data_IF_085302562112
#
_entry.id   IF_085302562112
#
_cell.length_a   1.000
_cell.length_b   1.000
_cell.length_c   1.000
_cell.angle_alpha   90.00
_cell.angle_beta   90.00
_cell.angle_gamma   90.00
#
_symmetry.space_group_name_H-M   'P 1'
#
loop_
_entity.id
_entity.type
_entity.pdbx_description
1 polymer ?
#
# COMPACT_ATOMS: atom_id res chain seq x y z
N UNK A 1 41.98 -0.72 13.19
CA UNK A 1 41.17 0.07 12.93
C UNK A 1 39.43 -0.12 12.87
N UNK A 2 39.10 0.35 13.81
CA UNK A 2 37.51 -0.60 13.84
C UNK A 2 36.84 0.78 13.27
N UNK A 3 35.91 0.26 12.47
CA UNK A 3 34.76 1.14 11.47
C UNK A 3 33.58 1.40 12.75
N UNK A 4 33.47 2.42 12.88
CA UNK A 4 32.13 2.78 13.64
C UNK A 4 30.73 2.46 13.41
N UNK A 5 30.13 1.80 13.81
CA UNK A 5 29.04 0.91 13.46
C UNK A 5 27.79 2.47 12.90
N UNK A 6 28.28 3.50 12.94
CA UNK A 6 27.56 4.96 12.59
C UNK A 6 27.13 4.89 10.91
N UNK A 7 27.95 4.52 10.24
CA UNK A 7 28.40 5.39 9.03
C UNK A 7 27.25 4.24 7.96
N UNK A 8 26.26 2.84 8.22
CA UNK A 8 25.74 2.12 7.39
C UNK A 8 24.18 2.97 7.25
N UNK A 9 23.69 3.59 8.62
CA UNK A 9 22.36 4.39 8.74
C UNK A 9 22.32 6.07 7.91
N UNK A 10 23.82 6.55 8.08
CA UNK A 10 24.03 7.77 6.95
C UNK A 10 23.92 7.41 5.81
N UNK A 11 24.41 6.81 5.12
CA UNK A 11 24.54 6.25 3.81
C UNK A 11 23.61 5.57 3.13
N UNK A 12 22.20 4.92 3.84
CA UNK A 12 21.26 4.65 3.27
C UNK A 12 20.02 5.63 3.43
N UNK A 13 20.25 6.16 4.60
CA UNK A 13 19.07 8.07 4.45
C UNK A 13 19.56 8.73 3.44
N UNK A 14 21.02 9.06 2.72
CA UNK A 14 21.15 9.73 2.21
C UNK A 14 20.51 9.01 0.58
N UNK A 15 20.54 7.98 0.51
CA UNK A 15 20.74 7.22 -0.98
C UNK A 15 19.39 7.70 -0.72
N UNK A 16 18.26 7.33 0.04
CA UNK A 16 16.61 7.08 0.06
C UNK A 16 16.41 8.41 -0.28
N UNK A 17 17.02 9.87 0.41
CA UNK A 17 16.51 10.98 -0.03
C UNK A 17 16.70 11.90 -1.42
N UNK A 18 17.95 10.72 -2.22
CA UNK A 18 18.19 11.01 -3.32
C UNK A 18 17.10 10.31 -4.42
N UNK A 19 16.77 9.30 -4.23
CA UNK A 19 15.82 8.60 -5.03
C UNK A 19 14.49 9.26 -4.75
N UNK A 20 14.07 9.55 -3.98
CA UNK A 20 12.85 10.44 -2.77
C UNK A 20 12.96 11.70 -3.97
N UNK A 21 13.84 12.32 -3.94
CA UNK A 21 13.81 13.86 -4.80
C UNK A 21 13.83 13.33 -6.17
N UNK A 22 14.45 12.17 -6.82
CA UNK A 22 14.56 11.92 -8.13
C UNK A 22 12.59 11.69 -8.41
N UNK A 23 11.99 10.95 -7.80
CA UNK A 23 10.65 10.54 -8.07
C UNK A 23 10.03 11.95 -8.00
N UNK A 24 10.27 12.85 -6.49
CA UNK A 24 9.46 13.83 -6.64
C UNK A 24 9.64 15.00 -8.55
N UNK A 25 10.75 14.73 -8.65
CA UNK A 25 10.90 15.29 -10.05
C UNK A 25 10.68 14.72 -11.18
N UNK A 26 10.30 13.34 -11.19
CA UNK A 26 9.79 12.36 -12.22
C UNK A 26 8.29 12.25 -12.38
N UNK A 27 7.59 13.03 -11.28
CA UNK A 27 6.09 12.70 -11.27
C UNK A 27 5.28 13.37 -11.99
N UNK A 28 5.68 14.37 -12.36
CA UNK A 28 5.03 15.90 -13.22
C UNK A 28 5.68 15.19 -14.77
N UNK A 29 6.63 14.35 -14.93
CA UNK A 29 7.31 14.16 -16.31
C UNK A 29 7.33 12.86 -16.93
N UNK A 30 6.63 11.93 -15.94
CA UNK A 30 6.46 10.66 -16.93
C UNK A 30 5.31 10.39 -16.59
N UNK A 31 4.62 9.35 -17.33
CA UNK A 31 3.32 8.52 -16.86
C UNK A 31 3.66 7.78 -16.01
N UNK A 32 2.95 7.33 -14.91
CA UNK A 32 2.70 5.91 -13.95
C UNK A 32 3.29 6.86 -12.57
N UNK A 33 3.20 5.60 -11.94
CA UNK A 33 3.35 5.75 -10.07
C UNK A 33 4.93 5.65 -9.86
N UNK A 34 5.44 6.29 -9.26
CA UNK A 34 6.38 5.85 -8.94
C UNK A 34 6.42 5.64 -7.05
N UNK A 35 7.37 4.56 -6.78
CA UNK A 35 7.16 4.06 -5.29
C UNK A 35 9.25 4.01 -4.95
N UNK A 36 9.67 4.00 -3.49
CA UNK A 36 10.83 3.93 -3.20
C UNK A 36 10.92 2.81 -2.02
N UNK A 37 11.54 1.96 -2.42
CA UNK A 37 12.08 0.46 -1.80
C UNK A 37 13.39 0.81 -1.42
N UNK A 38 13.40 -0.27 -0.49
CA UNK A 38 15.08 -0.59 -0.35
C UNK A 38 15.89 -1.49 -1.07
N UNK A 39 15.59 -1.68 -2.18
CA UNK A 39 15.98 -1.70 -3.60
C UNK A 39 16.15 -0.93 -4.70
N UNK A 40 15.30 0.09 -4.40
CA UNK A 40 15.44 0.65 -5.63
C UNK A 40 14.14 1.66 -5.76
N UNK A 41 13.74 2.14 -6.73
CA UNK A 41 13.01 2.65 -7.39
C UNK A 41 11.98 1.62 -8.30
N UNK A 42 10.48 1.64 -8.15
CA UNK A 42 9.60 0.99 -8.51
C UNK A 42 9.11 1.91 -9.59
N UNK A 43 8.58 2.52 -10.86
CA UNK A 43 8.18 2.28 -11.78
C UNK A 43 6.79 1.59 -12.08
N UNK A 44 5.78 1.62 -12.09
CA UNK A 44 4.55 1.49 -12.31
C UNK A 44 4.27 2.31 -13.86
N UNK A 45 4.05 1.73 -14.79
CA UNK A 45 3.77 2.77 -16.15
C UNK A 45 2.59 2.17 -16.87
N UNK A 46 1.85 1.14 -15.90
CA UNK A 46 0.75 1.10 -16.72
C UNK A 46 -0.92 2.33 -16.37
N UNK A 47 -1.39 2.85 -16.75
CA UNK A 47 -2.79 2.96 -16.51
C UNK A 47 -3.91 1.85 -16.04
N UNK A 48 -4.19 2.38 -14.62
CA UNK A 48 -5.52 1.44 -14.14
C UNK A 48 -6.42 1.09 -15.22
N UNK A 49 -6.83 -0.37 -15.30
CA UNK A 49 -7.93 -0.38 -16.08
C UNK A 49 -9.42 -0.04 -15.01
N UNK A 50 -10.44 0.12 -16.28
CA UNK A 50 -11.93 0.26 -15.25
C UNK A 50 -12.06 -0.59 -14.54
N UNK A 51 -11.43 -1.98 -14.47
CA UNK A 51 -12.34 -3.12 -13.32
C UNK A 51 -11.31 -2.55 -12.19
N UNK A 52 -9.91 -1.97 -12.68
CA UNK A 52 -9.27 -1.96 -10.94
C UNK A 52 -10.18 -0.77 -10.27
N UNK A 53 -10.35 0.71 -11.25
CA UNK A 53 -10.89 1.87 -10.56
C UNK A 53 -11.99 1.43 -10.20
N UNK A 54 -12.49 0.44 -10.80
CA UNK A 54 -14.40 0.62 -10.34
C UNK A 54 -13.86 -0.63 -9.13
N UNK A 55 -13.06 -1.21 -9.03
CA UNK A 55 -12.78 -2.11 -7.99
C UNK A 55 -12.19 -0.79 -6.47
N UNK A 56 -11.63 -0.33 -6.27
CA UNK A 56 -11.01 0.47 -5.42
C UNK A 56 -12.21 1.22 -5.57
N UNK A 57 -13.03 2.16 -6.42
CA UNK A 57 -14.54 2.57 -6.29
C UNK A 57 -15.19 2.45 -4.92
N UNK A 58 -15.63 0.90 -5.56
CA UNK A 58 -16.20 0.42 -4.65
C UNK A 58 -15.91 0.13 -3.53
N UNK A 59 -14.58 -0.16 -3.02
CA UNK A 59 -13.93 -0.74 -1.68
C UNK A 59 -14.26 0.56 -0.71
N UNK A 60 -13.72 1.76 -1.54
CA UNK A 60 -13.95 3.38 -0.71
C UNK A 60 -15.54 2.89 -0.15
N UNK A 61 -16.43 3.08 -1.32
CA UNK A 61 -17.99 2.79 -1.00
C UNK A 61 -18.43 2.42 0.34
N UNK A 62 -17.61 1.18 0.03
CA UNK A 62 -18.07 -0.03 0.89
C UNK A 62 -17.91 0.50 2.58
N UNK A 63 -16.31 0.94 2.28
CA UNK A 63 -15.93 1.39 3.97
C UNK A 63 -16.43 2.81 4.10
N UNK A 64 -16.35 3.48 3.75
CA UNK A 64 -17.66 4.75 3.92
C UNK A 64 -18.55 4.40 4.55
N UNK A 65 -19.39 3.54 4.13
CA UNK A 65 -20.84 2.98 4.96
C UNK A 65 -20.68 2.27 6.69
N UNK A 66 -19.35 2.14 6.52
CA UNK A 66 -19.23 1.17 8.12
C UNK A 66 -18.19 2.07 8.93
N UNK A 67 -17.74 2.81 8.39
CA UNK A 67 -16.64 3.33 9.39
C UNK A 67 -17.57 4.55 9.76
N UNK A 68 -17.16 5.28 10.94
CA UNK A 68 -17.18 6.44 11.52
C UNK A 68 -17.24 7.47 10.78
N UNK A 69 -17.78 8.59 10.50
CA UNK A 69 -17.45 9.86 9.98
C UNK A 69 -16.18 10.51 9.73
N UNK A 70 -15.54 10.36 11.13
CA UNK A 70 -14.14 11.21 11.20
C UNK A 70 -13.69 10.55 10.28
N UNK A 71 -13.75 9.13 9.74
CA UNK A 71 -12.58 7.87 9.26
C UNK A 71 -12.74 8.03 7.58
N UNK A 72 -11.65 8.32 6.71
CA UNK A 72 -11.98 8.18 5.26
C UNK A 72 -11.23 7.54 4.84
N UNK A 73 -11.74 6.68 3.43
CA UNK A 73 -11.16 6.09 2.81
C UNK A 73 -10.64 6.92 1.56
N UNK A 74 -9.32 7.03 0.97
CA UNK A 74 -8.68 8.21 0.68
C UNK A 74 -8.11 7.49 -0.67
N UNK A 75 -7.96 7.98 -2.14
CA UNK A 75 -7.93 7.32 -2.87
C UNK A 75 -7.02 8.10 -3.99
N UNK A 76 -6.66 9.07 -3.51
CA UNK A 76 -5.66 10.34 -4.44
C UNK A 76 -4.51 9.64 -4.79
N UNK A 77 -3.96 8.52 -4.42
CA UNK A 77 -2.32 7.90 -4.95
C UNK A 77 -1.54 9.21 -3.48
N UNK A 78 -1.81 8.43 -2.21
CA UNK A 78 -0.96 9.16 -0.91
C UNK A 78 0.22 9.09 -1.40
N UNK A 79 1.49 9.56 -0.90
CA UNK A 79 2.67 9.39 -0.69
C UNK A 79 2.67 9.27 0.91
N UNK A 80 2.79 7.53 1.16
CA UNK A 80 3.02 6.73 2.67
C UNK A 80 4.57 7.06 2.97
N UNK A 81 4.96 7.62 3.68
CA UNK A 81 6.60 7.53 3.87
C UNK A 81 7.19 7.29 5.49
N UNK A 82 7.84 5.78 5.17
CA UNK A 82 8.78 5.72 5.89
C UNK A 82 10.10 6.02 6.10
N UNK A 83 10.56 7.43 6.08
CA UNK A 83 11.62 7.61 5.84
C UNK A 83 13.13 7.04 6.51
N UNK A 84 13.06 6.96 8.50
CA UNK A 84 13.95 5.76 8.61
C UNK A 84 14.28 4.75 7.86
N UNK A 85 12.95 3.98 7.36
CA UNK A 85 13.37 2.41 6.57
C UNK A 85 13.69 2.54 5.18
N UNK A 86 13.68 3.86 4.51
CA UNK A 86 14.17 4.18 3.62
C UNK A 86 13.11 3.85 2.15
N UNK A 87 11.58 3.53 2.64
CA UNK A 87 10.30 3.46 1.66
C UNK A 87 9.46 4.52 1.97
N UNK A 88 9.06 4.69 0.91
CA UNK A 88 8.11 5.75 -0.12
C UNK A 88 6.84 4.74 -0.92
N UNK A 89 5.24 4.67 -0.36
CA UNK A 89 4.86 3.63 -0.80
C UNK A 89 3.77 4.66 -1.19
N UNK A 90 2.91 3.99 -2.35
CA UNK A 90 1.05 4.70 -2.83
C UNK A 90 0.20 3.90 -2.67
N UNK A 91 -0.47 3.70 -1.74
CA UNK A 91 -1.68 2.78 -1.39
C UNK A 91 -2.90 2.90 -2.25
N UNK A 92 -3.46 2.45 -3.08
CA UNK A 92 -4.90 2.53 -3.97
C UNK A 92 -5.89 3.26 -3.05
N UNK A 93 -5.97 2.63 -2.01
CA UNK A 93 -6.99 3.35 -0.81
C UNK A 93 -6.46 3.23 1.17
N UNK A 94 -6.13 4.46 1.40
CA UNK A 94 -5.45 4.58 2.76
C UNK A 94 -7.10 4.83 3.11
N UNK A 95 -6.65 4.39 4.81
CA UNK A 95 -7.74 4.54 5.83
C UNK A 95 -6.74 5.32 6.61
N UNK A 96 -7.72 6.30 6.92
CA UNK A 96 -6.96 7.30 7.97
C UNK A 96 -8.27 8.20 8.83
N UNK A 97 -7.82 8.93 9.59
CA UNK A 97 -8.59 9.70 10.65
C UNK A 97 -8.43 11.20 9.57
N UNK A 98 -9.59 11.48 9.34
CA UNK A 98 -9.89 13.43 8.46
C UNK A 98 -8.83 14.47 9.22
N UNK A 99 -8.65 14.19 10.48
CA UNK A 99 -7.95 15.16 10.73
C UNK A 99 -6.38 14.79 10.76
N UNK A 100 -5.96 13.38 10.54
CA UNK A 100 -4.48 13.52 10.08
C UNK A 100 -4.32 13.71 8.73
N UNK A 101 -5.73 14.06 7.66
CA UNK A 101 -5.31 14.59 6.15
C UNK A 101 -4.75 15.91 6.38
N UNK A 102 -4.68 16.69 7.10
CA UNK A 102 -4.19 18.28 7.08
C UNK A 102 -2.71 18.35 7.42
N UNK A 103 -2.11 17.08 6.45
CA UNK A 103 -0.27 17.62 6.67
C UNK A 103 -0.22 18.43 5.13
N UNK A 104 0.69 18.31 5.17
CA UNK A 104 1.02 19.45 3.81
C UNK A 104 2.32 18.62 2.93
N UNK A 105 2.98 17.52 3.49
CA UNK A 105 3.50 16.16 3.16
C UNK A 105 3.49 14.96 2.75
N UNK A 106 4.22 14.44 2.67
CA UNK A 106 3.78 12.60 3.05
C UNK A 106 3.01 12.56 4.25
N UNK A 107 2.39 11.25 3.93
CA UNK A 107 1.79 10.39 5.48
C UNK A 107 2.54 9.65 6.31
N UNK A 108 2.63 10.43 7.30
CA UNK A 108 3.16 9.16 7.97
C UNK A 108 2.40 7.50 8.51
N UNK A 109 3.43 6.45 8.23
CA UNK A 109 2.77 4.94 8.20
C UNK A 109 1.50 4.86 9.24
N UNK A 110 2.23 4.83 9.91
CA UNK A 110 1.64 4.62 11.53
C UNK A 110 0.52 5.48 12.30
N UNK A 111 -0.42 6.30 11.02
CA UNK A 111 -1.43 6.79 11.08
C UNK A 111 -2.69 6.78 10.67
N UNK A 112 -2.12 5.80 9.58
CA UNK A 112 -3.01 4.66 8.67
C UNK A 112 -3.81 3.62 9.90
N UNK A 113 -4.65 3.22 9.70
CA UNK A 113 -5.74 2.19 10.33
C UNK A 113 -5.42 1.21 8.99
N UNK A 114 -5.60 0.85 8.11
CA UNK A 114 -4.79 0.60 7.10
C UNK A 114 -4.50 1.12 5.62
N UNK A 115 -3.86 0.28 4.77
CA UNK A 115 -3.87 0.20 3.41
C UNK A 115 -4.53 -0.69 2.86
N UNK A 116 -4.62 -0.79 1.58
CA UNK A 116 -5.89 -1.52 0.45
C UNK A 116 -5.11 -1.44 -0.56
N UNK A 117 -4.35 -2.76 -1.36
CA UNK A 117 -4.59 -2.60 -2.65
C UNK A 117 -5.31 -3.29 -3.74
N UNK A 118 -5.53 -3.20 -4.62
CA UNK A 118 -6.26 -3.62 -6.34
C UNK A 118 -5.01 -4.51 -7.05
N UNK A 119 -4.75 -5.00 -7.01
CA UNK A 119 -3.95 -5.95 -7.68
C UNK A 119 -4.10 -6.09 -9.22
N UNK A 120 -2.97 -4.81 -9.54
CA UNK A 120 -2.63 -4.67 -11.38
C UNK A 120 -2.12 -6.46 -12.29
N UNK A 121 -2.77 -5.79 -13.34
CA UNK A 121 -2.63 -6.93 -14.65
C UNK A 121 -0.73 -7.59 -14.42
N UNK A 122 -0.17 -6.20 -14.39
CA UNK A 122 1.31 -5.81 -14.74
C UNK A 122 2.23 -6.68 -13.78
N UNK A 123 2.01 -5.68 -13.06
CA UNK A 123 2.62 -6.30 -11.68
C UNK A 123 2.46 -6.43 -10.32
N UNK A 124 1.36 -8.10 -10.34
CA UNK A 124 0.97 -8.92 -8.94
C UNK A 124 2.33 -8.68 -7.74
N UNK A 125 3.26 -9.06 -8.11
CA UNK A 125 4.73 -9.32 -7.08
C UNK A 125 4.65 -8.05 -6.73
N UNK A 126 4.32 -6.47 -7.02
CA UNK A 126 4.87 -5.63 -6.00
C UNK A 126 3.30 -5.79 -4.84
N UNK A 127 2.22 -5.76 -5.29
CA UNK A 127 1.27 -6.26 -4.21
C UNK A 127 1.31 -7.44 -2.98
N UNK A 128 1.82 -8.47 -3.63
CA UNK A 128 1.76 -10.12 -3.23
C UNK A 128 2.96 -9.80 -2.67
N UNK A 129 3.94 -9.75 -2.97
CA UNK A 129 5.60 -9.63 -2.46
C UNK A 129 6.21 -8.34 -1.67
N UNK A 130 6.08 -7.15 -2.43
CA UNK A 130 6.86 -6.41 -2.54
C UNK A 130 6.58 -5.61 -1.41
N UNK A 131 4.77 -5.35 -0.65
CA UNK A 131 4.27 -4.10 0.07
C UNK A 131 4.34 -5.25 0.97
N UNK A 132 4.18 -6.46 1.20
CA UNK A 132 3.72 -7.51 1.79
C UNK A 132 4.82 -7.42 2.95
N UNK A 133 6.41 -7.41 2.30
CA UNK A 133 7.61 -7.20 3.11
C UNK A 133 7.34 -5.21 3.57
N UNK A 134 6.75 -4.46 3.30
CA UNK A 134 7.02 -3.37 3.11
C UNK A 134 6.49 -2.55 4.06
N UNK A 135 5.01 -2.78 4.40
CA UNK A 135 3.92 -1.96 4.80
C UNK A 135 4.56 -2.41 5.78
N UNK A 136 4.71 -3.89 6.80
CA UNK A 136 5.15 -4.07 8.21
C UNK A 136 6.02 -3.49 8.76
N UNK A 137 7.12 -3.28 7.47
CA UNK A 137 8.76 -2.13 8.21
C UNK A 137 8.49 -1.27 8.36
N UNK A 138 7.59 -0.21 7.98
CA UNK A 138 7.15 1.11 8.13
C UNK A 138 5.95 1.20 8.99
N UNK A 139 5.28 0.23 9.89
CA UNK A 139 4.20 0.44 10.64
C UNK A 139 3.00 0.38 10.18
N UNK A 140 2.73 -0.02 9.02
CA UNK A 140 0.89 0.11 8.77
C UNK A 140 0.36 -1.01 9.02
N UNK A 141 -0.55 -0.81 10.12
CA UNK A 141 -1.10 -2.34 11.20
C UNK A 141 -1.67 -3.12 10.53
N UNK A 142 -2.51 -2.64 8.90
CA UNK A 142 -3.48 -3.53 8.17
C UNK A 142 -3.34 -3.24 6.72
N UNK A 143 -3.03 -4.69 6.12
CA UNK A 143 -2.95 -4.56 4.97
C UNK A 143 -3.76 -5.68 4.25
N UNK A 144 -4.85 -4.82 3.41
CA UNK A 144 -5.87 -6.17 2.59
C UNK A 144 -5.13 -5.86 0.98
N UNK A 145 -5.44 -7.06 0.30
CA UNK A 145 -4.98 -6.89 -0.97
C UNK A 145 -6.17 -8.05 -1.95
N UNK A 146 -6.85 -6.98 -2.43
CA UNK A 146 -8.00 -8.00 -3.64
C UNK A 146 -7.24 -8.20 -5.27
N UNK A 147 -7.72 -9.11 -5.06
CA UNK A 147 -6.71 -9.74 -6.12
C UNK A 147 -8.08 -9.73 -7.28
N UNK A 148 -8.34 -8.92 -8.34
CA UNK A 148 -9.42 -8.96 -9.23
C UNK A 148 -9.01 -10.50 -10.77
N UNK A 149 -7.82 -10.76 -10.80
CA UNK A 149 -7.34 -11.78 -11.61
C UNK A 149 -8.15 -12.86 -11.54
N UNK A 150 -8.04 -12.83 -9.83
CA UNK A 150 -8.12 -14.98 -9.45
C UNK A 150 -10.00 -14.39 -8.80
N UNK A 151 -10.12 -13.23 -8.22
CA UNK A 151 -11.38 -13.13 -7.34
C UNK A 151 -11.20 -13.88 -5.78
N UNK A 152 -9.88 -13.28 -5.61
CA UNK A 152 -9.44 -13.36 -4.13
C UNK A 152 -8.75 -13.27 -3.40
N UNK A 153 -8.50 -12.78 -2.30
CA UNK A 153 -7.78 -11.30 -1.58
C UNK A 153 -6.95 -12.61 -0.38
N UNK A 154 -6.43 -10.94 0.27
CA UNK A 154 -6.39 -11.84 1.57
C UNK A 154 -6.12 -10.31 2.63
N UNK A 155 -6.32 -10.38 3.78
CA UNK A 155 -5.95 -9.28 5.09
C UNK A 155 -4.68 -9.95 5.78
N UNK A 156 -4.11 -9.25 6.09
CA UNK A 156 -2.46 -9.38 6.83
C UNK A 156 -3.00 -8.20 7.54
N UNK A 157 -2.64 -8.78 8.83
CA UNK A 157 -2.33 -8.24 10.20
C UNK A 157 -1.41 -8.81 11.24
N UNK A 158 -1.22 -7.83 12.33
CA UNK A 158 -0.41 -8.50 14.02
C UNK A 158 0.64 -8.30 13.43
N UNK A 159 1.58 -7.36 13.41
CA UNK A 159 3.06 -6.90 12.76
C UNK A 159 3.96 -7.71 14.27
N UNK A 160 4.89 -8.38 13.94
CA UNK A 160 5.34 -8.81 14.76
C UNK A 160 7.08 -8.86 14.63
N UNK A 161 8.07 -8.16 15.39
CA UNK A 161 9.41 -8.07 15.13
C UNK A 161 9.67 -9.72 14.75
N UNK A 162 10.96 -9.63 13.59
CA UNK A 162 11.65 -10.97 13.59
C UNK A 162 13.29 -10.50 12.74
N UNK A 163 13.93 -11.42 13.04
CA UNK A 163 15.22 -11.38 13.17
C UNK A 163 15.88 -10.76 11.61
N UNK A 164 14.26 -10.61 10.84
CA UNK A 164 14.69 -10.20 9.04
C UNK A 164 13.72 -8.88 9.23
N UNK A 165 13.74 -8.48 10.43
CA UNK A 165 12.41 -7.11 10.59
C UNK A 165 11.12 -7.24 11.09
N UNK A 166 10.20 -6.27 10.71
CA UNK A 166 8.69 -6.69 11.63
C UNK A 166 7.95 -7.28 10.17
N UNK A 167 7.06 -8.33 10.54
CA UNK A 167 6.37 -8.50 9.66
C UNK A 167 4.80 -8.83 10.03
N UNK A 168 3.84 -9.26 9.21
CA UNK A 168 2.14 -9.65 9.57
C UNK A 168 2.50 -11.15 9.88
N UNK A 169 2.14 -11.25 11.14
CA UNK A 169 1.64 -12.85 11.59
C UNK A 169 0.56 -13.63 11.30
N UNK A 170 -0.42 -12.41 11.04
CA UNK A 170 -1.64 -13.06 10.62
C UNK A 170 -2.36 -13.12 9.21
N UNK A 171 -2.73 -13.74 8.45
CA UNK A 171 -3.14 -13.96 7.58
C UNK A 171 -4.62 -14.26 7.13
N UNK A 172 -5.12 -13.95 6.46
CA UNK A 172 -6.96 -14.56 5.99
C UNK A 172 -7.08 -13.89 4.48
N UNK A 173 -7.10 -15.40 3.86
CA UNK A 173 -7.50 -15.27 3.16
C UNK A 173 -8.59 -15.57 2.34
N UNK A 174 -9.52 -14.65 1.48
CA UNK A 174 -10.90 -14.76 1.05
C UNK A 174 -11.28 -14.94 -0.22
N UNK A 175 -12.43 -15.12 -0.76
CA UNK A 175 -12.70 -14.87 -2.11
C UNK A 175 -14.13 -14.36 -2.35
N UNK A 176 -14.07 -13.47 -3.27
CA UNK A 176 -14.75 -12.38 -3.79
C UNK A 176 -16.61 -13.07 -4.03
N UNK A 177 -17.01 -12.14 -2.93
CA UNK A 177 -18.12 -12.74 -2.62
C UNK A 177 -18.88 -12.74 -0.81
N UNK A 178 -17.48 -13.33 -0.60
CA UNK A 178 -17.28 -12.91 1.00
C UNK A 178 -17.26 -12.15 1.89
N UNK A 179 -18.07 -11.89 3.41
CA UNK A 179 -17.43 -10.77 3.85
C UNK A 179 -16.17 -10.69 4.40
N UNK A 180 -15.57 -9.28 4.24
CA UNK A 180 -13.54 -9.58 4.78
C UNK A 180 -14.25 -8.14 5.67
N UNK A 181 -13.09 -8.25 6.62
CA UNK A 181 -12.69 -7.53 8.06
C UNK A 181 -11.38 -7.09 7.69
N UNK A 182 -11.81 -5.68 7.58
CA UNK A 182 -10.31 -4.67 7.64
C UNK A 182 -9.99 -3.50 8.44
N UNK A 183 -9.37 -4.22 9.59
CA UNK A 183 -9.55 -3.48 10.83
C UNK A 183 -10.48 -3.64 11.49
N UNK A 184 -11.50 -2.49 12.11
CA UNK A 184 -12.77 -2.94 12.64
C UNK A 184 -13.68 -2.91 11.67
N UNK A 185 -13.64 -2.92 10.34
CA UNK A 185 -14.62 -2.50 9.31
C UNK A 185 -15.09 -3.99 8.74
N UNK A 186 -16.24 -4.32 8.65
CA UNK A 186 -16.45 -5.38 7.73
C UNK A 186 -17.45 -5.58 6.47
N UNK A 187 -17.12 -5.54 5.04
CA UNK A 187 -17.21 -5.28 3.94
C UNK A 187 -17.88 -6.08 2.87
N UNK A 188 -18.94 -6.31 2.88
CA UNK A 188 -19.45 -7.35 1.48
C UNK A 188 -18.12 -7.18 0.30
N UNK A 189 -18.06 -8.30 -0.19
CA UNK A 189 -16.84 -8.29 -1.23
C UNK A 189 -17.71 -8.86 -2.55
N UNK A 190 -19.17 -9.19 -2.91
CA UNK A 190 -19.96 -8.95 -3.77
C UNK A 190 -19.84 -8.31 -4.97
N UNK A 191 -20.15 -8.72 -5.92
CA UNK A 191 -20.16 -7.81 -7.32
C UNK A 191 -18.63 -6.88 -7.21
N UNK A 192 -17.95 -7.44 -6.78
CA UNK A 192 -16.45 -6.58 -6.87
C UNK A 192 -15.70 -7.29 -8.64
N UNK A 193 -15.46 -6.49 -9.24
CA UNK A 193 -15.43 -6.65 -10.48
C UNK A 193 -14.00 -7.69 -10.75
N UNK A 194 -14.08 -8.73 -11.72
CA UNK A 194 -13.02 -9.58 -12.29
C UNK A 194 -12.00 -9.02 -13.64
N UNK A 195 -11.28 -9.30 -13.74
CA UNK A 195 -10.40 -8.64 -14.98
C UNK A 195 -10.86 -9.98 -15.91
N UNK A 196 -11.23 -9.35 -16.93
CA UNK A 196 -11.23 -9.90 -18.81
C UNK A 196 -10.42 -11.12 -18.52
N UNK A 197 -10.23 -12.78 -19.11
CA UNK A 197 -9.75 -13.45 -19.27
C UNK A 197 -8.81 -12.42 -20.66
N UNK A 198 -7.29 -12.70 -20.51
CA UNK A 198 -6.76 -11.87 -22.03
C UNK A 198 -7.26 -13.04 -22.41
N UNK A 199 -7.63 -12.52 -23.86
CA UNK A 199 -8.24 -13.06 -25.37
C UNK A 199 -6.58 -13.67 -26.02
N UNK A 200 -6.24 -14.92 -25.86
CA UNK A 200 -4.70 -15.38 -26.14
C UNK A 200 -4.42 -15.14 -27.66
#
# INVERSE_FOLDING_TARGET
MTIAPDDAGHRGSHRYRAMRDFVQSMDDSLPGRFEVTKEGIVHDMMSPIGPHELTVLRLRKRLEKVMPEEIVAHTGEPDVEGEPEGIMRRPDVMVIAEADMETQGTFAPRTLYAAVEVVSRSNPDNDWIGKVRDYPLIGIPVYAIFDPRTGTGAVLTDIHPTPDGPRYATRKDFVYGEDVTIGDWTIATDGLPRYAAADR
#
